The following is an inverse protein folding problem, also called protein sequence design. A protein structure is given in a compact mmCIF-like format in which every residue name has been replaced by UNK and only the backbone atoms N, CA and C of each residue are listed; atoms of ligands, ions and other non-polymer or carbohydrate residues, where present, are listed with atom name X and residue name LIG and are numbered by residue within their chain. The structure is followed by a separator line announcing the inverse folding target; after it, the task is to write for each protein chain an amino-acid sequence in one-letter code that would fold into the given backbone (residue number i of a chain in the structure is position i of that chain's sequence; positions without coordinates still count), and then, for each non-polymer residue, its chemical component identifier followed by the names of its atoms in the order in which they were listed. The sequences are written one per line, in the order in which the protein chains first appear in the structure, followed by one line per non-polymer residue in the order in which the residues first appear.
data_IF_335790663205
#
_entry.id   IF_335790663205
#
_cell.length_a   1.000
_cell.length_b   1.000
_cell.length_c   1.000
_cell.angle_alpha   90.00
_cell.angle_beta   90.00
_cell.angle_gamma   90.00
#
_symmetry.space_group_name_H-M   'P 1'
#
loop_
_entity.id
_entity.type
_entity.pdbx_description
1 polymer ?
#
# COMPACT_ATOMS: atom_id res chain seq x y z
N UNK A 1 7.74 -30.37 4.05
CA UNK A 1 6.74 -29.26 3.93
C UNK A 1 5.99 -28.96 3.14
N UNK A 2 4.59 -28.72 3.22
CA UNK A 2 3.51 -28.45 2.03
C UNK A 2 3.73 -27.20 2.03
N UNK A 3 3.84 -26.25 0.66
CA UNK A 3 3.52 -24.86 0.60
C UNK A 3 2.26 -24.30 0.95
N UNK A 4 2.44 -23.19 1.58
CA UNK A 4 1.95 -22.38 2.33
C UNK A 4 0.22 -22.17 1.55
N UNK A 5 0.95 -21.47 0.09
CA UNK A 5 -0.17 -21.26 -1.13
C UNK A 5 -1.50 -22.52 -0.94
N UNK A 6 -1.06 -23.58 -1.32
CA UNK A 6 -2.05 -24.28 -0.45
C UNK A 6 -3.24 -24.67 -0.27
N UNK A 7 -3.12 -23.71 1.61
CA UNK A 7 -3.91 -23.47 2.55
C UNK A 7 -4.73 -22.46 2.56
N UNK A 8 -4.67 -21.25 1.25
CA UNK A 8 -4.88 -19.98 0.95
C UNK A 8 -5.96 -20.03 -0.03
N UNK A 9 -5.65 -21.30 -0.70
CA UNK A 9 -6.72 -21.83 -1.83
C UNK A 9 -8.18 -22.75 -1.39
N UNK A 10 -7.78 -23.37 -0.50
CA UNK A 10 -9.02 -24.40 -0.11
C UNK A 10 -9.52 -23.81 0.72
N UNK A 11 -9.65 -22.60 1.21
CA UNK A 11 -10.50 -21.71 1.93
C UNK A 11 -11.65 -21.02 0.62
N UNK A 12 -11.03 -20.84 -0.63
CA UNK A 12 -11.79 -20.51 -1.69
C UNK A 12 -13.40 -21.59 -2.38
N UNK A 13 -12.87 -22.68 -1.98
CA UNK A 13 -13.29 -23.84 -3.34
C UNK A 13 -14.61 -23.96 -2.93
N UNK A 14 -15.17 -23.88 -1.59
CA UNK A 14 -16.60 -24.45 -0.59
C UNK A 14 -17.52 -23.43 -1.07
N UNK A 15 -17.23 -22.29 -1.48
CA UNK A 15 -18.65 -21.12 -1.87
C UNK A 15 -19.39 -20.94 -3.29
N UNK A 16 -19.99 -22.61 -3.71
CA UNK A 16 -20.57 -22.41 -4.73
C UNK A 16 -22.05 -22.21 -3.90
N UNK A 17 -22.96 -20.89 -4.32
CA UNK A 17 -24.67 -20.03 -4.04
C UNK A 17 -24.99 -21.04 -5.06
N UNK A 18 -26.26 -21.81 -4.64
CA UNK A 18 -27.26 -21.88 -5.73
C UNK A 18 -28.01 -20.78 -6.74
N UNK A 19 -27.91 -20.99 -8.09
CA UNK A 19 -28.61 -19.90 -8.75
C UNK A 19 -30.29 -19.43 -8.56
N UNK A 20 -30.31 -18.24 -8.36
CA UNK A 20 -31.74 -17.69 -8.90
C UNK A 20 -31.92 -16.60 -10.14
N UNK A 21 -33.05 -17.01 -10.49
CA UNK A 21 -33.55 -16.05 -11.95
C UNK A 21 -33.42 -15.17 -11.83
N UNK A 22 -33.43 -14.60 -13.24
CA UNK A 22 -33.64 -12.87 -13.51
C UNK A 22 -35.55 -12.62 -13.15
N UNK A 23 -35.54 -11.50 -12.71
CA UNK A 23 -36.82 -10.47 -12.83
C UNK A 23 -35.90 -8.65 -12.39
N UNK A 24 -36.49 -8.33 -13.16
CA UNK A 24 -36.84 -6.78 -13.06
C UNK A 24 -35.44 -5.42 -12.02
N UNK A 25 -34.87 -4.93 -13.08
CA UNK A 25 -34.87 -3.19 -13.41
C UNK A 25 -35.66 -2.34 -12.68
N UNK A 26 -35.27 -1.94 -11.56
CA UNK A 26 -35.80 -0.77 -11.20
C UNK A 26 -34.95 0.25 -10.55
N UNK A 27 -34.46 1.32 -11.26
CA UNK A 27 -33.58 2.20 -10.69
C UNK A 27 -33.90 2.79 -9.43
N UNK A 28 -33.32 3.10 -8.28
CA UNK A 28 -32.98 3.79 -7.31
C UNK A 28 -31.94 4.60 -7.09
N UNK A 29 -32.42 5.77 -7.20
CA UNK A 29 -31.61 7.49 -7.54
C UNK A 29 -31.95 7.50 -5.97
N UNK A 30 -31.11 7.65 -4.62
CA UNK A 30 -30.67 8.21 -3.63
C UNK A 30 -29.28 8.10 -2.86
N UNK A 31 -29.34 8.18 -2.37
CA UNK A 31 -27.61 7.98 -1.48
C UNK A 31 -27.89 7.55 -0.45
N UNK A 32 -27.68 6.30 -0.28
CA UNK A 32 -27.84 4.78 0.60
C UNK A 32 -26.10 5.25 1.61
N UNK A 33 -26.93 5.74 2.90
CA UNK A 33 -26.20 5.49 3.63
C UNK A 33 -25.99 4.82 4.68
N UNK A 34 -25.10 3.50 4.02
CA UNK A 34 -24.48 2.26 5.21
C UNK A 34 -24.00 2.89 6.56
N UNK A 35 -24.56 2.85 7.58
CA UNK A 35 -24.54 2.84 8.93
C UNK A 35 -23.15 1.88 9.20
N UNK A 36 -22.17 1.83 9.63
CA UNK A 36 -21.25 0.59 9.74
C UNK A 36 -21.07 0.92 11.24
N UNK A 37 -21.92 0.18 12.26
CA UNK A 37 -21.32 -0.34 13.64
C UNK A 37 -20.36 -0.61 14.05
N UNK A 38 -19.29 0.14 15.09
CA UNK A 38 -17.93 -0.30 15.62
C UNK A 38 -18.11 -2.05 15.86
N UNK A 39 -16.92 -2.68 15.74
CA UNK A 39 -16.71 -3.76 15.76
C UNK A 39 -15.47 -3.79 16.94
N UNK A 40 -15.95 -4.83 17.88
CA UNK A 40 -14.70 -4.85 18.56
C UNK A 40 -13.38 -6.13 18.17
N UNK A 41 -12.36 -5.63 19.21
CA UNK A 41 -10.79 -6.26 18.72
C UNK A 41 -11.39 -7.74 17.95
N UNK A 42 -12.72 -8.70 18.66
CA UNK A 42 -12.56 -9.97 18.34
C UNK A 42 -12.45 -10.78 17.17
N UNK A 43 -12.35 -9.99 16.36
CA UNK A 43 -12.96 -10.51 15.01
C UNK A 43 -11.82 -10.77 13.49
N UNK A 44 -11.03 -10.68 14.23
CA UNK A 44 -9.90 -11.51 13.10
C UNK A 44 -9.32 -13.01 13.12
N UNK A 45 -9.63 -13.51 14.58
CA UNK A 45 -9.93 -15.11 14.48
C UNK A 45 -11.06 -15.39 13.81
N UNK A 46 -12.03 -15.11 14.10
CA UNK A 46 -13.37 -15.09 14.17
C UNK A 46 -13.54 -15.45 12.51
N UNK A 47 -12.95 -14.37 11.93
CA UNK A 47 -12.96 -14.49 10.22
C UNK A 47 -12.63 -15.54 9.40
N UNK A 48 -11.24 -15.81 10.03
CA UNK A 48 -10.53 -16.75 9.30
C UNK A 48 -11.09 -18.68 9.54
N UNK A 49 -11.95 -18.40 10.79
CA UNK A 49 -12.52 -19.24 11.00
C UNK A 49 -14.03 -19.53 10.12
N UNK A 50 -14.67 -18.84 9.80
CA UNK A 50 -15.54 -18.23 9.06
C UNK A 50 -15.72 -19.01 7.73
N UNK A 51 -14.22 -18.84 7.19
CA UNK A 51 -13.80 -19.37 5.61
C UNK A 51 -13.42 -20.80 5.12
N UNK A 52 -13.74 -21.45 6.16
CA UNK A 52 -13.49 -23.28 6.16
C UNK A 52 -12.81 -23.58 6.99
N UNK A 53 -13.82 -24.36 7.77
CA UNK A 53 -13.64 -25.22 9.10
C UNK A 53 -12.58 -25.67 9.85
N UNK A 54 -12.12 -26.37 8.89
CA UNK A 54 -11.38 -27.60 9.27
C UNK A 54 -10.11 -27.58 9.24
N UNK A 55 -8.86 -26.30 8.45
CA UNK A 55 -7.61 -27.08 8.12
C UNK A 55 -7.17 -25.43 9.00
N UNK A 56 -7.34 -24.22 8.83
CA UNK A 56 -7.28 -22.80 9.16
C UNK A 56 -6.81 -22.78 10.62
N UNK A 57 -7.82 -23.38 11.62
CA UNK A 57 -8.08 -23.50 12.85
C UNK A 57 -7.48 -24.31 13.47
N UNK A 58 -7.01 -25.52 12.50
CA UNK A 58 -6.25 -27.16 13.10
C UNK A 58 -4.97 -26.24 13.21
N UNK A 59 -4.71 -25.58 11.53
CA UNK A 59 -2.97 -25.40 12.16
C UNK A 59 -2.89 -24.13 13.11
N UNK A 60 -4.05 -22.77 13.11
CA UNK A 60 -3.60 -22.19 14.27
C UNK A 60 -3.53 -22.42 15.44
N UNK A 61 -4.52 -23.44 15.92
CA UNK A 61 -4.42 -24.24 17.42
C UNK A 61 -3.04 -25.03 17.74
N UNK A 62 -2.32 -25.21 16.60
CA UNK A 62 -1.18 -26.11 16.32
C UNK A 62 0.25 -25.17 16.41
N UNK A 63 -0.09 -24.11 15.61
CA UNK A 63 1.60 -22.93 15.62
C UNK A 63 0.78 -21.57 15.72
N UNK A 64 0.68 -21.09 17.00
CA UNK A 64 0.25 -19.92 16.68
C UNK A 64 0.85 -18.65 15.89
N UNK A 65 1.79 -18.82 15.75
CA UNK A 65 3.34 -18.43 14.88
C UNK A 65 3.48 -18.38 13.30
N UNK A 66 3.13 -19.81 12.96
CA UNK A 66 2.92 -20.47 11.60
C UNK A 66 2.62 -19.35 10.43
N UNK A 67 2.13 -18.35 10.68
CA UNK A 67 1.54 -17.21 9.83
C UNK A 67 3.00 -16.10 9.80
N UNK A 68 2.74 -15.06 10.55
CA UNK A 68 4.11 -14.53 11.00
C UNK A 68 5.82 -15.42 10.51
N UNK A 69 6.23 -16.79 10.90
CA UNK A 69 6.96 -16.99 9.75
C UNK A 69 6.52 -17.58 8.69
N UNK A 70 5.50 -17.39 7.70
CA UNK A 70 5.53 -18.17 6.35
C UNK A 70 5.93 -16.44 6.11
N UNK A 71 5.59 -15.50 6.60
CA UNK A 71 5.49 -14.21 6.44
C UNK A 71 6.64 -13.57 6.18
N UNK A 72 7.87 -13.99 7.12
CA UNK A 72 9.36 -13.48 7.13
C UNK A 72 9.90 -14.58 6.09
N UNK A 73 9.48 -15.57 6.34
CA UNK A 73 9.87 -16.63 4.89
C UNK A 73 9.72 -15.81 3.16
N UNK A 74 8.86 -14.88 2.92
CA UNK A 74 8.09 -14.33 1.98
C UNK A 74 9.40 -13.33 1.80
N UNK A 75 9.63 -12.63 2.95
CA UNK A 75 10.01 -11.48 2.68
C UNK A 75 11.62 -11.51 2.58
N UNK A 76 12.15 -12.74 3.17
CA UNK A 76 13.82 -13.13 2.94
C UNK A 76 14.35 -13.29 1.48
N UNK A 77 12.99 -13.76 0.78
CA UNK A 77 13.10 -13.71 -0.86
C UNK A 77 12.93 -12.49 -1.68
N UNK A 78 12.09 -11.77 -1.27
CA UNK A 78 11.56 -11.01 -2.11
C UNK A 78 12.57 -9.66 -1.96
N UNK A 79 13.57 -9.12 -0.69
CA UNK A 79 14.73 -8.74 -1.09
C UNK A 79 15.73 -9.37 -1.64
N UNK A 80 16.17 -10.57 -1.10
CA UNK A 80 17.43 -10.76 -1.61
C UNK A 80 17.64 -10.85 -3.01
N UNK A 81 16.78 -11.23 -3.94
CA UNK A 81 15.95 -10.78 -5.43
C UNK A 81 16.46 -9.43 -5.54
N UNK A 82 15.82 -8.87 -5.24
CA UNK A 82 15.88 -6.72 -5.15
C UNK A 82 17.55 -7.04 -5.27
N UNK A 83 18.22 -7.21 -4.20
CA UNK A 83 19.72 -7.33 -4.06
C UNK A 83 20.47 -7.54 -5.43
N UNK A 84 20.17 -8.45 -6.10
CA UNK A 84 20.60 -9.43 -7.16
C UNK A 84 20.23 -8.67 -8.31
N UNK A 85 18.93 -8.10 -8.41
CA UNK A 85 19.04 -6.76 -9.77
C UNK A 85 19.33 -5.61 -9.21
N UNK A 86 19.57 -5.04 -7.93
CA UNK A 86 20.46 -3.56 -8.25
C UNK A 86 21.77 -4.00 -8.49
N UNK A 87 22.57 -5.03 -8.07
CA UNK A 87 23.50 -5.67 -8.68
C UNK A 87 23.91 -5.75 -10.16
N UNK A 88 22.72 -6.22 -10.76
CA UNK A 88 22.65 -6.57 -12.05
C UNK A 88 22.29 -5.36 -12.96
N UNK A 89 21.80 -4.20 -12.42
CA UNK A 89 21.22 -3.23 -13.21
C UNK A 89 22.13 -2.05 -12.81
N UNK A 90 23.22 -2.13 -11.86
CA UNK A 90 24.08 -0.85 -11.60
C UNK A 90 25.38 -1.35 -11.83
N UNK A 91 25.76 -2.54 -11.44
CA UNK A 91 26.83 -2.87 -11.78
C UNK A 91 27.61 -3.11 -10.26
N UNK A 92 27.14 -2.83 -9.23
CA UNK A 92 27.37 -2.66 -8.14
C UNK A 92 26.87 -3.71 -6.75
N UNK A 93 28.32 -4.06 -5.76
CA UNK A 93 27.36 -4.65 -5.18
C UNK A 93 27.62 -3.59 -3.33
N UNK A 94 26.63 -3.38 -3.45
CA UNK A 94 26.81 -2.25 -2.42
C UNK A 94 27.78 -0.99 -1.93
N UNK A 95 27.47 -0.33 -3.07
CA UNK A 95 28.43 0.78 -2.45
C UNK A 95 27.80 1.94 -2.95
N UNK A 96 28.10 2.79 -1.53
CA UNK A 96 27.55 4.40 -1.91
C UNK A 96 28.55 4.87 -3.08
N UNK A 97 27.70 5.46 -4.21
CA UNK A 97 27.98 6.17 -5.16
C UNK A 97 27.03 7.39 -5.31
N UNK A 98 27.46 8.45 -5.83
CA UNK A 98 26.57 9.45 -5.89
C UNK A 98 26.47 10.08 -7.21
N UNK A 99 25.25 9.85 -7.44
CA UNK A 99 24.43 10.81 -8.63
C UNK A 99 23.96 11.96 -8.47
N UNK A 100 24.60 13.16 -9.84
CA UNK A 100 23.84 13.80 -9.80
C UNK A 100 22.24 14.13 -10.00
N UNK A 101 21.90 15.55 -9.18
CA UNK A 101 20.11 15.90 -9.30
C UNK A 101 20.10 15.95 -11.11
N UNK A 102 19.62 15.44 -11.70
CA UNK A 102 18.57 15.75 -12.82
C UNK A 102 17.53 16.69 -12.16
N UNK A 103 17.56 17.75 -12.36
CA UNK A 103 16.19 18.58 -12.19
C UNK A 103 14.98 18.75 -13.26
N UNK A 104 14.55 17.94 -12.76
CA UNK A 104 12.93 17.89 -13.89
C UNK A 104 12.52 19.42 -13.72
N UNK A 105 12.08 20.30 -14.94
CA UNK A 105 11.28 21.24 -15.39
C UNK A 105 9.87 20.42 -15.10
N UNK A 106 8.98 22.05 -14.50
CA UNK A 106 7.59 21.45 -14.75
C UNK A 106 7.18 21.31 -15.80
N UNK A 107 6.08 20.55 -16.52
CA UNK A 107 5.68 20.56 -17.41
C UNK A 107 4.16 20.91 -17.61
N UNK A 108 3.73 21.67 -19.14
CA UNK A 108 2.63 22.83 -19.15
C UNK A 108 0.93 22.26 -18.87
N UNK A 109 1.12 21.22 -18.79
CA UNK A 109 -0.03 20.09 -18.63
C UNK A 109 -0.08 18.98 -17.62
N UNK A 110 -0.03 19.17 -16.54
CA UNK A 110 -0.23 18.18 -15.22
C UNK A 110 -1.06 18.12 -14.61
N UNK A 111 -1.85 17.12 -14.39
CA UNK A 111 -3.03 16.65 -13.50
C UNK A 111 -2.57 16.08 -12.39
N UNK A 112 -3.51 16.23 -11.30
CA UNK A 112 -3.24 15.22 -9.52
C UNK A 112 -4.12 14.11 -9.70
N UNK A 113 -3.09 12.66 -9.38
CA UNK A 113 -3.75 11.41 -9.16
C UNK A 113 -4.79 11.22 -8.40
N UNK A 114 -5.87 10.95 -7.69
CA UNK A 114 -6.16 10.24 -6.93
C UNK A 114 -6.90 8.72 -6.71
N UNK A 115 -6.12 7.60 -6.21
CA UNK A 115 -6.64 6.27 -6.26
C UNK A 115 -7.03 5.87 -4.82
N UNK A 116 -8.64 5.65 -4.99
CA UNK A 116 -8.90 4.83 -3.63
C UNK A 116 -8.12 3.63 -3.55
N UNK A 117 -7.99 3.44 -2.49
CA UNK A 117 -7.18 2.03 -2.01
C UNK A 117 -9.02 1.00 -1.35
N UNK A 118 -8.61 -0.24 -1.44
CA UNK A 118 -9.11 -0.98 -0.48
C UNK A 118 -8.44 -1.94 -0.20
N UNK A 119 -8.74 -1.99 1.42
CA UNK A 119 -8.85 -2.96 2.60
C UNK A 119 -9.09 -4.27 1.70
N UNK A 120 -7.75 -5.42 1.77
CA UNK A 120 -7.94 -6.99 1.24
C UNK A 120 -7.33 -7.80 2.63
N UNK A 121 -8.35 -8.70 2.85
CA UNK A 121 -7.90 -9.16 4.10
C UNK A 121 -7.75 -9.18 5.35
N UNK A 122 -8.40 -8.27 5.74
CA UNK A 122 -8.66 -7.92 6.89
C UNK A 122 -7.18 -7.12 7.69
N UNK A 123 -6.54 -5.68 6.27
CA UNK A 123 -5.58 -4.85 6.61
C UNK A 123 -4.35 -5.40 6.30
N UNK A 124 -4.05 -6.74 5.50
CA UNK A 124 -3.14 -7.57 4.83
C UNK A 124 -2.77 -6.43 4.03
N UNK A 125 -3.55 -6.03 2.72
CA UNK A 125 -2.82 -6.00 1.59
C UNK A 125 -3.94 -4.41 1.52
N UNK A 126 -3.58 -3.84 0.60
CA UNK A 126 -4.03 -2.19 -0.07
C UNK A 126 -3.89 -2.59 -1.25
N UNK A 127 -4.86 -2.29 -2.11
CA UNK A 127 -4.99 -2.67 -3.79
C UNK A 127 -5.76 -1.96 -4.05
N UNK A 128 -5.65 -1.14 -5.37
CA UNK A 128 -6.33 -0.16 -6.03
C UNK A 128 -6.02 -0.86 -7.83
N UNK A 129 -7.12 0.44 -8.51
CA UNK A 129 -7.31 0.37 -9.66
C UNK A 129 -6.24 0.74 -10.88
N UNK A 130 -6.10 0.11 -11.55
CA UNK A 130 -4.93 0.75 -12.65
C UNK A 130 -5.65 0.42 -14.25
N UNK A 131 -5.73 0.72 -15.20
CA UNK A 131 -6.36 0.48 -16.43
C UNK A 131 -4.74 0.34 -17.23
N UNK A 132 -4.72 -0.83 -17.99
CA UNK A 132 -4.11 -1.42 -18.95
C UNK A 132 -4.42 -1.44 -20.21
N UNK A 133 -3.72 -0.34 -21.14
CA UNK A 133 -3.93 -0.83 -22.30
C UNK A 133 -4.84 0.42 -22.90
N UNK A 134 -5.23 0.16 -24.25
CA UNK A 134 -6.62 1.20 -25.13
C UNK A 134 -6.86 0.12 -26.12
N UNK A 135 -8.72 0.00 -25.87
CA UNK A 135 -9.35 0.85 -24.74
C UNK A 135 -8.76 0.23 -23.24
N UNK A 136 -8.47 0.71 -22.13
CA UNK A 136 -8.31 0.88 -21.38
C UNK A 136 -9.01 -1.05 -20.27
N UNK A 137 -8.21 -1.91 -20.08
CA UNK A 137 -8.66 -3.29 -18.98
C UNK A 137 -8.21 -3.07 -17.71
N UNK A 138 -9.47 -2.97 -16.65
CA UNK A 138 -9.02 -2.10 -15.67
C UNK A 138 -8.75 -3.48 -14.68
N UNK A 139 -7.69 -3.55 -14.05
CA UNK A 139 -6.79 -4.51 -13.06
C UNK A 139 -6.21 -3.68 -11.85
N UNK A 140 -6.55 -5.00 -10.79
CA UNK A 140 -6.42 -4.31 -9.20
C UNK A 140 -5.18 -5.35 -8.98
N UNK A 141 -4.42 -3.67 -8.44
CA UNK A 141 -2.71 -4.56 -7.85
C UNK A 141 -2.62 -3.79 -6.47
N UNK A 142 -1.59 -4.66 -6.12
CA UNK A 142 -1.18 -3.67 -4.99
C UNK A 142 0.05 -2.48 -5.06
N UNK A 143 -0.20 -1.71 -4.66
CA UNK A 143 1.27 -0.61 -4.75
C UNK A 143 1.97 -0.76 -3.77
N UNK A 144 3.48 -1.18 -4.43
CA UNK A 144 4.64 -1.88 -3.26
C UNK A 144 5.49 -1.19 -3.59
N UNK A 145 5.97 -0.08 -2.36
CA UNK A 145 6.97 0.40 -2.29
C UNK A 145 8.17 -0.14 -1.46
N UNK A 146 8.27 -1.53 -1.66
CA UNK A 146 9.34 -2.22 -1.54
C UNK A 146 9.76 -3.13 -3.38
N UNK A 147 8.81 -2.90 -4.20
CA UNK A 147 9.70 -3.17 -5.60
C UNK A 147 9.63 -2.20 -6.18
N UNK A 148 9.62 -2.61 -8.11
CA UNK A 148 10.11 -1.12 -8.54
C UNK A 148 9.32 -1.84 -10.07
N UNK A 149 8.41 -2.97 -10.23
CA UNK A 149 7.92 -3.57 -11.53
C UNK A 149 6.72 -3.42 -11.45
N UNK A 150 5.73 -2.97 -12.72
CA UNK A 150 4.06 -3.35 -12.72
C UNK A 150 4.35 -4.94 -13.35
N UNK A 151 3.62 -5.25 -12.98
CA UNK A 151 3.13 -7.04 -13.65
C UNK A 151 1.49 -7.12 -13.20
N UNK A 152 1.17 -7.85 -13.90
CA UNK A 152 -0.30 -9.09 -13.86
C UNK A 152 -0.29 -10.43 -13.48
N UNK A 153 -1.19 -11.40 -13.08
CA UNK A 153 -1.27 -12.19 -13.11
C UNK A 153 -2.08 -13.02 -14.13
N UNK A 154 -1.51 -14.31 -14.73
CA UNK A 154 -2.27 -14.74 -16.03
C UNK A 154 -3.27 -14.50 -16.27
N UNK A 155 -3.88 -14.26 -17.68
CA UNK A 155 -5.31 -13.80 -18.04
C UNK A 155 -6.13 -12.59 -17.69
N UNK A 156 -4.96 -11.72 -16.53
CA UNK A 156 -6.01 -10.60 -16.10
C UNK A 156 -6.28 -9.75 -16.91
N UNK A 157 -4.98 -9.38 -17.85
CA UNK A 157 -4.72 -8.30 -19.39
C UNK A 157 -4.47 -9.41 -20.69
N UNK A 158 -5.54 -8.88 -21.50
CA UNK A 158 -5.25 -9.66 -22.67
C UNK A 158 -4.63 -8.22 -24.06
N UNK A 159 -3.16 -8.68 -24.30
CA UNK A 159 -3.08 -7.92 -25.24
C UNK A 159 -3.26 -7.83 -26.48
N UNK A 160 -3.66 -8.81 -26.73
CA UNK A 160 -4.81 -8.67 -28.15
C UNK A 160 -5.60 -7.57 -28.34
N UNK A 161 -6.44 -7.21 -27.08
CA UNK A 161 -7.37 -6.11 -27.33
C UNK A 161 -7.18 -5.12 -27.41
N UNK A 162 -5.31 -4.24 -27.11
CA UNK A 162 -5.31 -3.29 -26.72
C UNK A 162 -4.05 -2.89 -28.01
N UNK A 163 -4.96 -1.54 -28.38
CA UNK A 163 -4.33 -1.04 -29.70
C UNK A 163 -2.29 -0.68 -29.27
N UNK A 164 -2.28 -0.36 -28.17
CA UNK A 164 -1.24 0.45 -27.61
C UNK A 164 -0.04 -0.99 -27.18
N UNK A 165 -0.47 -2.27 -26.96
CA UNK A 165 0.05 -3.39 -26.79
C UNK A 165 1.74 -3.37 -27.76
N UNK A 166 2.57 -3.57 -27.11
CA UNK A 166 3.77 -3.46 -28.16
C UNK A 166 4.51 -4.79 -27.31
N UNK A 167 4.42 -5.75 -27.75
CA UNK A 167 6.06 -6.78 -26.82
C UNK A 167 7.07 -6.51 -26.99
N UNK A 168 7.80 -6.52 -26.19
CA UNK A 168 9.35 -6.08 -26.40
C UNK A 168 10.40 -7.19 -26.87
N UNK A 169 9.90 -8.38 -26.00
CA UNK A 169 11.05 -9.71 -26.49
C UNK A 169 11.48 -10.18 -25.48
N UNK A 170 11.43 -9.24 -24.39
CA UNK A 170 12.23 -9.84 -22.83
C UNK A 170 10.82 -10.67 -22.02
N UNK A 171 11.50 -11.24 -21.01
CA UNK A 171 10.62 -11.80 -20.37
C UNK A 171 10.93 -11.83 -18.97
N UNK A 172 10.40 -11.98 -17.93
CA UNK A 172 10.22 -11.82 -16.77
C UNK A 172 10.09 -12.98 -15.94
N UNK A 173 10.95 -13.02 -14.88
CA UNK A 173 10.27 -13.85 -13.36
C UNK A 173 10.59 -13.26 -12.20
N UNK A 174 9.64 -13.37 -11.53
CA UNK A 174 9.28 -13.38 -10.00
C UNK A 174 9.13 -14.50 -9.01
N UNK A 175 9.83 -14.54 -7.93
CA UNK A 175 9.25 -15.80 -7.36
C UNK A 175 9.60 -15.34 -5.72
N UNK A 176 8.78 -15.70 -5.15
CA UNK A 176 8.58 -15.04 -3.29
C UNK A 176 9.10 -16.62 -2.30
N UNK A 177 9.04 -16.21 -1.22
CA UNK A 177 9.92 -17.27 -0.39
C UNK A 177 8.77 -18.15 0.29
N UNK A 178 7.51 -18.10 -0.04
CA UNK A 178 6.70 -19.47 0.17
C UNK A 178 6.62 -20.30 -0.93
N UNK A 179 7.49 -20.16 -1.75
CA UNK A 179 7.55 -21.00 -3.58
C UNK A 179 7.03 -20.44 -4.64
N UNK A 180 5.96 -19.91 -4.09
CA UNK A 180 5.49 -19.10 -5.31
C UNK A 180 5.83 -18.13 -6.09
N UNK A 181 5.58 -18.68 -7.67
CA UNK A 181 6.35 -17.77 -8.57
C UNK A 181 5.67 -17.24 -10.05
N UNK A 182 5.93 -15.98 -10.61
CA UNK A 182 5.49 -16.01 -12.05
C UNK A 182 6.72 -15.72 -13.11
N UNK A 183 5.71 -15.92 -14.47
CA UNK A 183 6.84 -16.13 -14.99
C UNK A 183 5.88 -15.03 -16.41
N UNK A 184 6.44 -14.15 -17.12
CA UNK A 184 5.83 -13.76 -18.58
C UNK A 184 6.58 -12.67 -19.41
N UNK A 185 5.46 -12.20 -20.52
CA UNK A 185 6.11 -11.48 -21.51
C UNK A 185 5.97 -9.97 -20.79
N UNK A 186 7.06 -9.27 -21.06
CA UNK A 186 7.26 -7.80 -21.02
C UNK A 186 6.73 -6.92 -22.69
N UNK A 187 5.77 -6.25 -22.12
CA UNK A 187 4.84 -5.42 -23.09
C UNK A 187 5.43 -3.53 -22.51
N UNK A 188 5.74 -2.90 -23.43
CA UNK A 188 5.70 -1.64 -23.50
C UNK A 188 4.05 -1.35 -23.91
N UNK A 189 3.37 -0.29 -22.77
CA UNK A 189 1.80 -0.36 -22.52
C UNK A 189 1.52 0.96 -21.93
N UNK A 190 0.49 1.73 -22.40
CA UNK A 190 -0.04 2.65 -22.13
C UNK A 190 -0.48 2.15 -20.30
N UNK A 191 -0.41 3.00 -19.32
CA UNK A 191 -1.19 2.66 -17.96
C UNK A 191 -1.67 4.08 -17.66
N UNK A 192 -2.87 3.95 -16.47
CA UNK A 192 -3.70 4.69 -16.11
C UNK A 192 -3.71 4.80 -14.64
N UNK A 193 -3.45 5.38 -13.67
CA UNK A 193 -3.52 5.23 -13.00
C UNK A 193 -4.25 6.54 -11.88
N UNK A 194 -5.62 6.67 -11.51
CA UNK A 194 -5.43 8.00 -11.00
C UNK A 194 -6.30 8.92 -11.83
N UNK A 195 -6.80 8.92 -12.75
CA UNK A 195 -6.65 9.70 -14.19
C UNK A 195 -5.03 9.96 -15.00
N UNK A 196 -3.88 10.03 -14.83
CA UNK A 196 -2.92 9.53 -14.90
C UNK A 196 -2.20 8.49 -15.63
N UNK A 197 -1.69 8.92 -17.27
CA UNK A 197 -1.37 8.15 -17.75
C UNK A 197 -0.12 8.30 -18.35
N UNK A 198 0.82 7.20 -17.93
CA UNK A 198 2.14 6.53 -18.34
C UNK A 198 2.24 6.27 -19.53
N UNK A 199 2.46 6.71 -21.09
CA UNK A 199 2.69 6.36 -22.16
C UNK A 199 3.56 5.32 -22.09
N UNK A 200 3.99 4.20 -22.99
CA UNK A 200 5.11 3.17 -23.24
C UNK A 200 5.53 2.98 -21.51
N UNK A 201 5.12 2.70 -20.73
CA UNK A 201 5.76 2.32 -19.72
C UNK A 201 5.87 0.54 -19.78
N UNK A 202 6.49 0.15 -19.38
CA UNK A 202 7.05 -1.37 -19.05
C UNK A 202 5.74 -2.68 -18.27
N UNK A 203 5.52 -3.20 -19.00
CA UNK A 203 4.78 -3.81 -18.08
C UNK A 203 4.13 -5.34 -18.31
N UNK A 204 4.48 -6.01 -16.92
CA UNK A 204 4.62 -7.59 -17.37
C UNK A 204 3.04 -7.81 -17.23
N UNK A 205 3.33 -9.13 -18.54
CA UNK A 205 1.76 -10.18 -18.17
C UNK A 205 2.30 -11.60 -17.62
N UNK A 206 1.88 -11.98 -16.62
CA UNK A 206 2.45 -13.49 -16.18
C UNK A 206 1.83 -14.40 -17.48
N UNK A 207 2.75 -15.56 -17.67
CA UNK A 207 2.00 -16.54 -18.35
C UNK A 207 1.56 -17.24 -17.45
N UNK A 208 2.55 -18.15 -16.41
CA UNK A 208 2.37 -18.71 -15.37
C UNK A 208 2.73 -18.29 -13.89
N UNK A 209 1.45 -18.68 -12.82
CA UNK A 209 2.03 -17.92 -11.43
C UNK A 209 0.99 -18.89 -10.97
N UNK A 210 1.88 -19.04 -10.35
CA UNK A 210 1.19 -19.93 -8.92
C UNK A 210 1.27 -18.95 -7.46
N UNK A 211 0.92 -17.94 -7.95
CA UNK A 211 0.12 -16.73 -6.59
C UNK A 211 -1.00 -16.92 -7.17
N UNK A 212 -1.84 -17.66 -6.72
CA UNK A 212 -3.08 -17.65 -6.04
C UNK A 212 -4.53 -16.42 -5.86
N UNK A 213 -4.93 -15.83 -6.05
CA UNK A 213 -6.21 -14.83 -5.97
C UNK A 213 -6.74 -14.80 -4.36
N UNK A 214 -5.78 -13.89 -4.16
CA UNK A 214 -5.82 -13.04 -2.75
C UNK A 214 -6.77 -11.63 -3.10
N UNK A 215 -7.08 -11.53 -3.92
CA UNK A 215 -8.17 -10.39 -4.88
C UNK A 215 -6.60 -9.48 -5.11
N UNK A 216 -5.83 -9.64 -5.42
CA UNK A 216 -4.57 -9.05 -5.71
C UNK A 216 -3.96 -9.63 -7.18
N UNK A 217 -4.40 -8.64 -8.27
CA UNK A 217 -4.60 -9.16 -9.62
C UNK A 217 -3.05 -8.99 -10.37
N UNK A 218 -2.12 -8.14 -9.51
CA UNK A 218 -0.36 -8.12 -9.56
C UNK A 218 -0.33 -6.96 -8.73
N UNK A 219 0.96 -6.80 -8.84
CA UNK A 219 1.61 -5.45 -8.04
C UNK A 219 2.32 -4.20 -9.21
N UNK A 220 2.33 -2.89 -8.90
CA UNK A 220 2.76 -1.87 -9.03
C UNK A 220 3.96 -1.53 -8.34
N UNK A 221 5.03 -1.74 -8.85
CA UNK A 221 5.94 -1.30 -7.84
C UNK A 221 6.47 0.10 -7.83
N UNK A 222 6.55 0.69 -6.54
CA UNK A 222 6.93 2.41 -6.29
C UNK A 222 8.26 2.77 -5.88
N UNK A 223 9.51 1.58 -6.00
CA UNK A 223 10.62 2.35 -5.11
C UNK A 223 11.33 2.32 -6.57
N UNK A 224 12.90 2.06 -6.44
CA UNK A 224 13.86 3.26 -7.30
C UNK A 224 14.14 2.27 -8.76
N UNK A 225 14.54 2.54 -9.48
CA UNK A 225 14.83 1.90 -10.84
C UNK A 225 16.01 1.05 -10.49
N UNK A 226 17.00 1.22 -9.75
CA UNK A 226 17.81 -0.14 -9.21
C UNK A 226 17.80 -1.29 -9.08
N UNK A 227 16.58 -1.99 -8.35
CA UNK A 227 16.10 -2.70 -8.21
C UNK A 227 15.29 -3.27 -8.78
N UNK A 228 14.94 -2.64 -10.41
CA UNK A 228 13.50 -2.91 -11.57
C UNK A 228 13.88 -4.14 -12.44
N UNK A 229 13.38 -5.48 -11.90
CA UNK A 229 13.64 -6.63 -13.23
C UNK A 229 13.54 -6.13 -14.20
N UNK A 230 12.57 -5.55 -15.07
CA UNK A 230 13.06 -5.03 -15.70
C UNK A 230 13.88 -4.54 -17.00
N UNK A 231 14.76 -3.44 -15.64
CA UNK A 231 15.64 -2.56 -16.12
C UNK A 231 14.55 -1.19 -16.85
N UNK A 232 13.56 -1.17 -16.13
CA UNK A 232 13.24 -0.23 -17.12
C UNK A 232 12.68 1.17 -15.73
N UNK A 233 12.01 2.00 -16.09
CA UNK A 233 11.18 3.11 -14.99
C UNK A 233 10.04 2.63 -14.68
N UNK A 234 10.16 2.58 -12.96
CA UNK A 234 8.59 2.61 -12.72
C UNK A 234 7.81 2.91 -13.23
N UNK A 235 6.67 2.93 -12.59
CA UNK A 235 5.55 3.76 -13.13
C UNK A 235 5.60 5.19 -12.60
N UNK A 236 5.67 5.30 -11.66
CA UNK A 236 5.34 6.59 -11.23
C UNK A 236 6.87 7.95 -12.13
N UNK A 237 7.77 6.90 -11.86
CA UNK A 237 9.08 7.67 -12.61
C UNK A 237 8.69 8.03 -14.01
N UNK A 238 7.93 7.14 -14.58
CA UNK A 238 7.47 7.71 -16.11
C UNK A 238 6.61 8.68 -16.19
N UNK A 239 5.70 8.97 -15.17
CA UNK A 239 5.05 9.62 -15.38
C UNK A 239 5.56 10.93 -14.62
N UNK A 240 6.37 11.05 -13.89
CA UNK A 240 7.43 12.23 -13.88
C UNK A 240 7.86 12.86 -15.31
N UNK A 241 8.51 11.91 -15.83
CA UNK A 241 9.50 11.95 -16.92
C UNK A 241 8.39 12.51 -17.73
N UNK A 242 7.29 11.77 -18.31
CA UNK A 242 6.48 12.91 -19.21
C UNK A 242 5.73 13.66 -18.54
N UNK A 243 5.87 14.12 -17.68
CA UNK A 243 4.96 15.35 -16.82
C UNK A 243 4.10 15.42 -16.88
N UNK A 244 3.13 14.27 -16.63
CA UNK A 244 1.73 13.99 -16.68
C UNK A 244 1.68 14.16 -14.57
N UNK A 245 2.65 13.96 -14.20
CA UNK A 245 2.86 14.37 -12.91
C UNK A 245 3.58 15.61 -12.60
N UNK A 246 2.68 16.09 -11.56
CA UNK A 246 3.01 17.69 -11.57
C UNK A 246 4.16 17.71 -10.39
N UNK A 247 3.94 17.32 -9.56
CA UNK A 247 5.17 16.95 -8.51
C UNK A 247 5.89 16.09 -8.32
N UNK A 248 7.10 15.43 -7.95
CA UNK A 248 7.85 14.48 -7.92
C UNK A 248 7.51 13.83 -6.69
N UNK A 249 6.19 13.50 -6.32
CA UNK A 249 5.70 13.03 -4.56
C UNK A 249 4.45 12.12 -5.20
N UNK A 250 4.38 11.29 -4.38
CA UNK A 250 3.32 10.11 -4.08
C UNK A 250 3.18 10.21 -2.86
N UNK A 251 2.04 9.99 -2.11
CA UNK A 251 1.35 9.60 -0.65
C UNK A 251 0.15 8.66 -0.47
N UNK A 252 0.65 7.77 0.61
CA UNK A 252 -0.19 6.82 1.29
C UNK A 252 -1.32 7.67 2.32
N UNK A 253 -2.51 6.59 2.17
CA UNK A 253 -2.83 7.06 3.43
C UNK A 253 -3.72 5.21 3.66
N UNK A 254 -3.41 4.66 4.37
CA UNK A 254 -3.36 3.45 4.51
C UNK A 254 -4.52 2.89 6.27
N UNK A 255 -5.98 3.01 6.14
CA UNK A 255 -6.42 3.33 6.83
C UNK A 255 -7.75 2.18 6.47
N UNK A 256 -8.66 1.51 7.57
CA UNK A 256 -9.80 1.16 7.40
C UNK A 256 -11.24 1.56 6.79
N UNK A 257 -10.98 2.86 6.51
CA UNK A 257 -12.01 3.60 6.02
C UNK A 257 -11.10 4.99 5.41
N UNK A 258 -11.23 5.51 3.90
CA UNK A 258 -10.83 6.08 3.07
C UNK A 258 -9.58 6.23 3.20
N UNK A 259 -8.72 4.68 2.84
CA UNK A 259 -7.53 4.78 2.30
C UNK A 259 -7.60 5.16 0.91
N UNK A 260 -6.31 5.43 0.61
CA UNK A 260 -5.66 6.54 -0.69
C UNK A 260 -4.35 6.63 -1.14
N UNK A 261 -4.32 6.11 -2.17
CA UNK A 261 -2.84 6.54 -3.28
C UNK A 261 -3.13 8.06 -3.72
N UNK A 262 -1.80 8.86 -3.04
CA UNK A 262 -2.24 10.07 -4.04
C UNK A 262 -1.01 10.54 -4.81
N UNK A 263 -1.12 10.72 -6.07
CA UNK A 263 0.08 11.39 -7.18
C UNK A 263 0.02 12.22 -7.31
N UNK A 264 1.68 12.92 -7.86
CA UNK A 264 1.76 14.27 -8.13
C UNK A 264 1.38 15.40 -7.15
N UNK A 265 0.75 15.09 -6.21
CA UNK A 265 0.58 15.83 -5.17
C UNK A 265 0.55 15.32 -3.48
N UNK A 266 0.11 15.99 -2.46
CA UNK A 266 0.34 15.85 -1.15
C UNK A 266 -1.45 16.43 -0.71
N UNK A 267 -1.77 15.39 -0.42
CA UNK A 267 -3.29 15.78 0.00
C UNK A 267 -3.55 16.37 1.54
N UNK A 268 -3.80 17.64 1.41
CA UNK A 268 -3.83 18.08 2.82
C UNK A 268 -4.87 18.09 3.69
N UNK A 269 -5.78 17.33 3.20
CA UNK A 269 -7.25 16.66 4.09
C UNK A 269 -6.78 15.82 4.33
N UNK A 270 -6.25 14.98 4.11
CA UNK A 270 -5.63 13.48 4.83
C UNK A 270 -4.82 13.47 5.65
N UNK A 271 -4.27 14.16 6.61
CA UNK A 271 -3.68 14.58 7.55
C UNK A 271 -3.71 15.87 8.42
N UNK A 272 -2.69 16.24 9.76
CA UNK A 272 -3.11 17.12 10.54
C UNK A 272 -1.54 17.22 11.11
N UNK A 273 -1.57 18.31 11.27
CA UNK A 273 -0.13 18.80 12.02
C UNK A 273 0.72 19.21 10.64
N UNK A 274 2.13 19.31 11.14
CA UNK A 274 3.35 19.35 10.04
C UNK A 274 3.56 17.91 9.71
N UNK A 275 3.86 17.75 8.09
CA UNK A 275 4.70 16.79 7.64
C UNK A 275 5.93 16.76 7.98
N UNK A 276 6.47 15.74 8.92
CA UNK A 276 8.14 15.33 9.63
C UNK A 276 8.71 14.56 8.25
N UNK A 277 9.91 15.33 7.93
CA UNK A 277 10.71 14.37 6.57
C UNK A 277 12.14 14.33 7.28
N UNK A 278 11.79 13.04 6.47
CA UNK A 278 13.36 11.88 6.61
C UNK A 278 14.05 11.53 5.67
N UNK A 279 15.32 11.91 5.29
CA UNK A 279 16.14 11.39 4.42
C UNK A 279 16.22 10.50 3.74
N UNK A 280 16.24 9.90 2.57
CA UNK A 280 16.22 8.71 2.08
C UNK A 280 17.42 9.01 1.24
N UNK A 281 18.05 7.53 1.80
CA UNK A 281 19.32 6.88 1.20
C UNK A 281 19.19 6.09 -0.32
N UNK A 282 18.64 6.43 -1.20
CA UNK A 282 18.28 5.41 -2.46
C UNK A 282 19.53 4.26 -2.88
N UNK A 283 20.38 4.11 -2.57
CA UNK A 283 21.67 3.70 -2.51
C UNK A 283 21.94 2.53 -2.78
N UNK A 284 20.20 1.61 -2.09
CA UNK A 284 20.21 0.20 -2.07
C UNK A 284 18.67 0.02 -3.05
N UNK A 285 18.42 1.22 -3.54
CA UNK A 285 17.26 1.05 -4.47
C UNK A 285 15.67 1.04 -3.63
N UNK A 286 15.74 0.64 -2.40
CA UNK A 286 14.30 1.10 -1.52
C UNK A 286 14.37 2.58 -1.34
N UNK A 287 13.19 2.81 -0.16
CA UNK A 287 12.81 4.03 0.58
C UNK A 287 13.33 3.60 2.22
N UNK A 288 15.05 3.99 2.02
CA UNK A 288 15.17 3.39 3.47
C UNK A 288 16.31 4.88 4.01
N UNK A 289 15.40 4.87 5.07
CA UNK A 289 15.63 6.09 6.33
C UNK A 289 15.99 5.34 7.81
N UNK A 290 16.81 6.86 7.90
CA UNK A 290 17.27 6.60 9.60
C UNK A 290 15.89 6.58 10.75
N UNK A 291 15.49 5.98 12.02
CA UNK A 291 14.95 6.34 12.52
C UNK A 291 15.27 5.99 14.19
N UNK A 292 14.57 5.74 15.24
CA UNK A 292 14.51 5.35 16.35
C UNK A 292 13.61 4.80 17.11
N UNK A 293 14.06 3.63 17.60
CA UNK A 293 12.40 3.07 18.17
C UNK A 293 12.51 2.78 19.40
N UNK A 294 11.09 2.81 20.17
CA UNK A 294 11.34 2.50 22.19
C UNK A 294 12.25 1.63 22.62
N UNK A 295 13.25 2.01 23.27
CA UNK A 295 13.27 1.07 24.20
C UNK A 295 14.92 0.26 23.36
N UNK A 296 15.48 1.56 22.81
CA UNK A 296 16.92 1.62 21.97
C UNK A 296 17.54 2.91 21.87
N UNK A 297 18.70 2.32 22.64
CA UNK A 297 19.70 3.98 22.43
C UNK A 297 20.47 4.16 20.90
N UNK A 298 20.05 3.67 20.30
CA UNK A 298 20.53 3.90 18.71
C UNK A 298 19.94 4.06 17.10
N UNK A 299 20.31 4.83 16.60
CA UNK A 299 19.20 4.60 15.71
C UNK A 299 19.49 3.52 14.71
N UNK A 300 18.42 3.56 13.99
CA UNK A 300 18.02 2.16 13.02
C UNK A 300 18.04 2.86 11.95
N UNK A 301 17.79 1.91 10.53
CA UNK A 301 18.31 2.34 9.43
C UNK A 301 16.96 1.04 8.77
N UNK A 302 15.68 1.46 8.51
CA UNK A 302 15.16 0.88 7.51
C UNK A 302 14.64 1.28 6.06
N UNK A 303 13.31 0.17 5.57
CA UNK A 303 12.60 0.38 4.86
C UNK A 303 11.31 0.89 4.84
N UNK A 304 10.59 2.12 3.98
CA UNK A 304 9.27 2.11 4.30
C UNK A 304 8.78 1.40 3.13
N UNK A 305 7.78 0.19 3.57
CA UNK A 305 7.90 -0.57 2.56
C UNK A 305 5.52 -0.45 2.60
N UNK A 306 5.09 -0.24 1.68
CA UNK A 306 3.63 -0.36 1.62
C UNK A 306 2.98 -2.03 1.12
N UNK A 307 4.21 -2.46 0.60
CA UNK A 307 3.67 -3.73 -0.02
C UNK A 307 4.33 -5.09 1.43
N UNK A 308 4.53 -4.49 2.31
CA UNK A 308 4.98 -5.41 3.60
C UNK A 308 3.72 -5.32 4.83
N UNK A 309 3.01 -5.89 5.28
CA UNK A 309 2.15 -5.93 6.63
C UNK A 309 2.89 -5.67 7.20
N UNK A 310 4.12 -6.17 8.31
CA UNK A 310 4.81 -6.24 9.62
C UNK A 310 5.68 -5.38 9.52
N UNK A 311 6.33 -5.30 10.54
CA UNK A 311 7.32 -4.22 10.84
C UNK A 311 8.33 -6.09 11.35
N UNK A 312 9.42 -5.30 10.54
CA UNK A 312 10.24 -6.57 10.49
C UNK A 312 11.74 -6.41 11.25
N UNK A 313 12.35 -6.24 11.94
CA UNK A 313 13.48 -5.96 12.45
C UNK A 313 14.59 -7.13 13.08
N UNK A 314 15.92 -6.64 13.41
CA UNK A 314 16.69 -7.19 14.33
C UNK A 314 16.43 -8.46 15.04
N UNK A 315 16.88 -9.29 15.23
CA UNK A 315 16.12 -10.05 16.44
C UNK A 315 16.92 -9.73 17.70
N UNK A 316 17.96 -9.74 17.30
CA UNK A 316 18.35 -8.88 18.93
C UNK A 316 17.99 -7.68 19.39
N UNK A 317 17.38 -6.88 18.62
CA UNK A 317 17.16 -5.78 18.63
C UNK A 317 15.89 -5.63 19.29
N UNK A 318 15.17 -6.42 18.28
CA UNK A 318 13.50 -6.81 18.43
C UNK A 318 13.26 -7.27 20.12
N UNK A 319 14.23 -7.84 20.48
CA UNK A 319 14.27 -8.82 21.91
C UNK A 319 14.27 -7.88 22.74
N UNK A 320 15.40 -6.82 22.68
CA UNK A 320 16.11 -5.72 23.55
C UNK A 320 14.16 -5.09 23.82
N UNK A 321 13.76 -4.67 22.54
CA UNK A 321 12.35 -3.86 22.72
C UNK A 321 11.49 -4.52 23.43
N UNK A 322 11.29 -5.71 22.74
CA UNK A 322 10.10 -6.34 24.01
C UNK A 322 10.50 -6.35 25.38
N UNK A 323 11.59 -6.61 25.97
CA UNK A 323 11.88 -6.79 27.33
C UNK A 323 11.77 -5.51 27.53
N UNK A 324 12.10 -4.35 27.07
CA UNK A 324 12.31 -3.05 28.09
C UNK A 324 10.49 -2.57 28.01
N UNK A 325 9.74 -2.88 27.64
CA UNK A 325 8.60 -3.06 27.34
C UNK A 325 7.65 -3.27 28.54
N UNK A 326 8.66 -5.09 28.94
CA UNK A 326 7.88 -6.19 29.85
C UNK A 326 7.31 -6.92 29.07
N UNK A 327 7.47 -7.06 27.92
CA UNK A 327 6.44 -7.75 26.94
C UNK A 327 7.47 -9.23 26.51
N UNK A 328 6.55 -10.51 27.03
CA UNK A 328 7.03 -11.62 26.71
C UNK A 328 7.72 -12.09 25.24
N UNK A 329 8.70 -12.67 25.10
CA UNK A 329 9.28 -13.00 23.90
C UNK A 329 8.83 -14.73 23.65
N UNK A 330 8.84 -14.82 22.17
CA UNK A 330 8.74 -16.32 22.09
C UNK A 330 9.41 -16.60 20.86
N UNK A 331 10.84 -17.83 20.88
CA UNK A 331 11.43 -17.89 19.42
C UNK A 331 10.74 -19.49 18.59
N UNK A 332 10.34 -19.13 17.61
CA UNK A 332 9.90 -19.97 16.64
C UNK A 332 10.40 -20.00 15.60
N UNK A 333 11.16 -20.78 14.82
CA UNK A 333 12.14 -21.14 13.50
C UNK A 333 13.36 -19.96 13.53
N UNK A 334 13.60 -19.21 14.61
CA UNK A 334 14.55 -18.33 14.69
C UNK A 334 14.56 -17.02 14.73
N UNK A 335 13.12 -17.02 14.65
CA UNK A 335 12.14 -15.26 14.65
C UNK A 335 11.63 -15.59 16.39
N UNK A 336 11.49 -13.98 15.95
CA UNK A 336 11.19 -13.63 18.07
C UNK A 336 9.79 -13.13 17.54
N UNK A 337 9.16 -13.24 18.19
CA UNK A 337 7.88 -13.22 18.50
C UNK A 337 7.29 -12.20 20.21
N UNK A 338 6.75 -10.98 19.93
CA UNK A 338 6.12 -10.24 21.49
C UNK A 338 4.72 -11.07 21.58
N UNK A 339 4.18 -11.50 22.86
CA UNK A 339 3.26 -12.08 23.18
C UNK A 339 2.98 -11.37 24.50
N UNK A 340 1.64 -10.25 24.50
CA UNK A 340 1.15 -9.88 24.97
C UNK A 340 -0.35 -9.83 25.65
N UNK A 341 -1.00 -9.34 26.58
CA UNK A 341 -2.27 -9.35 27.29
C UNK A 341 -3.11 -8.88 25.95
N UNK A 342 -3.92 -9.08 25.60
CA UNK A 342 -4.46 -8.20 24.74
C UNK A 342 -5.59 -7.05 24.81
N UNK A 343 -5.55 -7.20 26.49
CA UNK A 343 -6.41 -5.78 27.32
C UNK A 343 -4.66 -4.83 27.86
N UNK A 344 -3.95 -5.32 27.52
CA UNK A 344 -2.87 -4.35 27.64
C UNK A 344 -1.45 -4.41 27.03
N UNK A 345 -2.06 -4.02 25.48
CA UNK A 345 -0.84 -3.93 24.45
C UNK A 345 -0.09 -2.32 24.82
N UNK A 346 1.42 -3.07 24.37
CA UNK A 346 2.99 -2.24 24.71
C UNK A 346 2.68 -0.95 24.04
N UNK A 347 3.08 0.13 24.59
CA UNK A 347 3.34 1.68 23.82
C UNK A 347 4.62 1.27 22.97
N UNK A 348 4.45 1.31 21.59
CA UNK A 348 5.49 1.49 20.87
C UNK A 348 5.65 2.62 19.53
N UNK A 349 6.74 3.64 20.08
CA UNK A 349 6.47 4.34 19.03
C UNK A 349 7.89 4.26 18.19
N UNK A 350 7.87 4.75 16.69
CA UNK A 350 8.51 5.11 15.97
C UNK A 350 9.20 6.89 15.88
N UNK A 351 10.40 6.96 16.12
CA UNK A 351 10.91 8.58 16.26
C UNK A 351 11.77 8.58 14.66
N UNK A 352 10.75 9.55 14.55
CA UNK A 352 11.30 10.12 12.09
C UNK A 352 12.07 11.72 12.67
N UNK A 353 12.81 11.61 12.86
CA UNK A 353 14.22 13.63 13.00
C UNK A 353 13.52 14.04 14.06
N UNK A 354 13.40 13.43 15.32
CA UNK A 354 13.44 13.60 16.54
C UNK A 354 11.42 13.61 16.50
N UNK A 355 10.83 13.46 15.43
CA UNK A 355 9.19 13.76 15.93
C UNK A 355 8.73 12.20 16.08
N UNK A 356 7.78 11.96 17.31
CA UNK A 356 7.33 10.65 17.57
C UNK A 356 5.99 10.17 16.79
N UNK A 357 6.06 8.85 16.58
CA UNK A 357 4.67 8.14 15.90
C UNK A 357 4.61 7.35 16.51
N UNK A 358 3.37 7.05 17.25
CA UNK A 358 3.03 6.11 18.47
C UNK A 358 2.60 5.08 17.58
N UNK A 359 2.36 3.87 17.05
CA UNK A 359 1.73 2.85 17.23
C UNK A 359 0.56 2.42 17.84
N UNK A 360 -0.41 2.94 17.17
CA UNK A 360 -1.99 2.53 17.76
C UNK A 360 -2.15 0.89 18.01
N UNK A 361 -2.79 -0.11 19.31
CA UNK A 361 -2.96 -0.54 19.51
C UNK A 361 -3.81 -1.67 18.60
N UNK A 362 -4.44 -1.38 17.95
CA UNK A 362 -5.49 -2.23 16.79
C UNK A 362 -4.28 -2.01 15.82
N UNK A 363 -3.50 -1.58 15.29
CA UNK A 363 -1.96 -1.48 14.32
C UNK A 363 -1.25 -2.61 14.55
N UNK A 364 -0.71 -2.26 15.82
CA UNK A 364 0.09 -3.52 16.67
C UNK A 364 -0.65 -4.67 16.83
N UNK A 365 -2.08 -5.22 17.09
CA UNK A 365 -2.56 -6.39 17.18
C UNK A 365 -1.90 -7.12 15.78
N UNK A 366 -1.37 -7.96 15.83
CA UNK A 366 -1.19 -8.69 14.42
C UNK A 366 -2.42 -10.17 14.42
N UNK A 367 -2.01 -10.68 15.74
CA UNK A 367 -3.05 -11.94 15.72
C UNK A 367 -3.09 -12.14 17.29
N UNK A 368 -4.71 -12.08 17.13
CA UNK A 368 -5.11 -12.49 18.60
C UNK A 368 -5.57 -14.00 19.33
N UNK A 369 -5.21 -14.67 20.71
CA UNK A 369 -5.12 -15.89 20.55
C UNK A 369 -5.39 -16.16 22.40
N UNK A 370 -6.84 -16.01 22.36
CA UNK A 370 -7.89 -16.10 23.41
C UNK A 370 -7.34 -14.64 24.19
N UNK A 371 -6.89 -14.95 25.39
CA UNK A 371 -6.55 -13.87 26.00
C UNK A 371 -5.33 -12.45 25.75
N UNK A 372 -4.69 -13.16 24.73
CA UNK A 372 -2.94 -12.91 24.53
C UNK A 372 -3.38 -12.39 22.76
N UNK A 373 -2.13 -11.41 22.18
CA UNK A 373 -2.24 -11.09 21.25
C UNK A 373 -0.62 -11.42 20.42
N UNK A 374 -0.23 -12.10 19.53
CA UNK A 374 1.13 -11.82 18.89
C UNK A 374 1.26 -10.33 17.98
N UNK A 375 2.01 -9.53 18.56
CA UNK A 375 2.56 -8.03 18.00
C UNK A 375 2.83 -8.37 16.67
N UNK A 376 2.47 -6.77 15.80
CA UNK A 376 2.74 -6.94 14.44
C UNK A 376 4.39 -6.27 14.12
N UNK A 377 5.14 -6.86 15.25
CA UNK A 377 6.76 -6.35 15.44
C UNK A 377 7.68 -7.67 15.55
N UNK A 378 7.71 -8.44 14.16
CA UNK A 378 8.83 -9.44 14.38
C UNK A 378 10.33 -9.30 14.40
N UNK A 379 11.20 -10.11 15.27
CA UNK A 379 12.44 -9.91 14.99
C UNK A 379 13.13 -11.08 13.80
N UNK A 380 13.68 -10.93 13.09
CA UNK A 380 14.13 -11.76 11.44
C UNK A 380 15.31 -11.29 11.16
N UNK A 381 15.90 -12.68 10.86
CA UNK A 381 17.42 -11.94 9.52
C UNK A 381 16.56 -12.67 8.13
N UNK A 382 16.13 -11.17 7.69
CA UNK A 382 16.04 -11.08 6.15
C UNK A 382 17.00 -11.30 5.23
N UNK A 383 18.63 -10.76 5.72
CA UNK A 383 19.54 -11.15 4.56
C UNK A 383 20.01 -9.52 3.95
N UNK A 384 19.21 -8.58 4.37
CA UNK A 384 18.85 -7.15 4.00
C UNK A 384 18.96 -6.27 5.22
N UNK A 385 18.43 -4.67 4.62
CA UNK A 385 18.41 -3.54 5.56
C UNK A 385 17.92 -4.40 6.96
N UNK A 386 18.72 -3.02 7.91
CA UNK A 386 18.19 -3.77 9.73
C UNK A 386 16.68 -3.74 9.84
N UNK A 387 15.88 -3.03 8.86
CA UNK A 387 14.18 -3.08 9.42
C UNK A 387 13.92 -2.68 7.92
N UNK A 388 12.46 -3.40 8.26
CA UNK A 388 11.32 -2.98 7.26
C UNK A 388 10.13 -2.46 8.05
N UNK A 389 9.50 -1.58 7.28
CA UNK A 389 8.70 -0.87 8.35
C UNK A 389 7.28 -0.68 7.21
N UNK A 390 6.53 -1.69 7.99
CA UNK A 390 4.90 -1.96 6.96
C UNK A 390 4.01 -1.73 7.56
N UNK A 391 2.75 -1.63 7.26
CA UNK A 391 1.41 -1.29 7.32
C UNK A 391 1.24 -0.83 8.78
N UNK A 392 1.75 -2.17 9.37
CA UNK A 392 1.70 -2.26 11.03
C UNK A 392 2.28 -0.65 11.76
N UNK A 393 2.86 0.73 11.25
CA UNK A 393 2.92 1.48 11.09
C UNK A 393 2.26 2.63 10.25
N UNK A 394 1.97 2.12 8.88
CA UNK A 394 2.10 3.18 8.01
C UNK A 394 0.00 3.40 7.91
N UNK A 395 -0.15 2.55 8.47
CA UNK A 395 -1.94 2.84 9.00
C UNK A 395 -2.00 4.09 10.03
N UNK A 396 -1.35 3.54 10.60
CA UNK A 396 -1.35 5.44 11.96
C UNK A 396 -0.94 6.86 11.16
N UNK A 397 -0.35 6.51 10.24
CA UNK A 397 0.16 7.76 9.41
C UNK A 397 -0.45 8.04 8.29
N UNK A 398 0.51 9.70 7.49
CA UNK A 398 -0.05 9.79 6.02
C UNK A 398 1.53 9.70 5.96
N UNK A 399 1.73 9.04 4.64
CA UNK A 399 2.89 8.76 4.24
C UNK A 399 3.12 9.60 2.85
N UNK A 400 4.42 10.54 3.25
CA UNK A 400 4.89 11.22 1.78
C UNK A 400 6.00 10.40 1.54
N UNK A 401 5.74 9.95 0.61
CA UNK A 401 7.40 9.42 -0.90
C UNK A 401 7.94 10.62 -1.43
N UNK A 402 8.78 11.61 -1.32
CA UNK A 402 8.98 12.79 -2.05
C UNK A 402 10.34 12.30 -2.72
N UNK A 403 10.34 11.70 -4.31
CA UNK A 403 11.54 11.28 -4.75
C UNK A 403 12.08 12.68 -5.26
N UNK A 404 11.64 13.77 -5.53
CA UNK A 404 12.42 15.08 -6.16
C UNK A 404 13.32 15.52 -5.03
N UNK A 405 12.70 15.48 -3.64
CA UNK A 405 13.99 16.04 -2.86
C UNK A 405 14.64 14.52 -1.58
N UNK A 406 14.22 13.30 -2.34
CA UNK A 406 15.11 12.07 -1.57
C UNK A 406 14.54 12.25 -0.41
N UNK A 407 13.50 12.11 -0.09
CA UNK A 407 13.08 12.16 1.84
C UNK A 407 11.60 11.58 1.46
N UNK A 408 11.52 10.95 2.85
CA UNK A 408 9.89 10.35 3.05
C UNK A 408 9.24 11.07 4.46
N UNK A 409 8.51 11.50 4.40
CA UNK A 409 7.25 12.28 5.49
C UNK A 409 6.37 11.56 5.89
N UNK A 410 5.95 11.87 6.79
CA UNK A 410 5.14 10.97 8.08
C UNK A 410 4.27 12.39 8.63
N UNK A 411 2.90 12.36 8.68
CA UNK A 411 2.15 12.79 9.49
C UNK A 411 1.08 12.45 10.50
N UNK A 412 0.02 12.76 11.27
CA UNK A 412 -0.87 11.85 11.58
C UNK A 412 -1.85 11.89 10.85
N UNK A 413 -2.58 11.00 10.95
CA UNK A 413 -3.96 10.82 9.57
C UNK A 413 -5.27 12.17 10.46
N UNK A 414 -6.04 12.58 9.79
CA UNK A 414 -7.01 13.44 9.67
C UNK A 414 -7.66 12.70 10.87
N UNK A 415 -7.99 12.96 11.86
CA UNK A 415 -9.05 12.87 12.36
C UNK A 415 -10.61 13.26 11.75
N UNK A 416 -11.52 11.88 11.28
CA UNK A 416 -12.73 11.84 10.70
C UNK A 416 -13.22 13.18 11.70
N UNK A 417 -13.32 14.50 12.00
CA UNK A 417 -14.17 15.07 12.91
C UNK A 417 -15.55 15.07 12.53
N UNK A 418 -16.36 13.94 13.41
CA UNK A 418 -17.63 13.99 12.78
C UNK A 418 -18.12 15.41 12.19
N UNK A 419 -18.90 15.13 10.43
CA UNK A 419 -19.54 15.99 9.88
C UNK A 419 -21.06 16.18 11.20
N UNK A 420 -20.88 17.34 11.77
CA UNK A 420 -22.17 18.09 12.31
C UNK A 420 -22.80 18.03 10.96
N UNK A 421 -24.21 17.41 10.57
CA UNK A 421 -24.79 17.82 9.68
C UNK A 421 -25.68 19.15 9.84
N UNK A 422 -24.52 20.38 9.43
CA UNK A 422 -25.04 21.78 9.68
C UNK A 422 -26.32 21.69 8.59
N UNK A 423 -27.45 21.60 8.75
CA UNK A 423 -28.45 21.98 8.43
C UNK A 423 -28.41 23.16 7.60
N UNK A 424 -28.28 23.40 6.08
CA UNK A 424 -28.39 24.45 5.28
C UNK A 424 -29.75 24.67 5.53
N UNK A 425 -30.31 25.77 6.38
CA UNK A 425 -31.36 26.54 5.92
C UNK A 425 -30.77 27.60 4.65
N UNK A 426 -31.65 26.58 3.44
CA UNK A 426 -31.10 28.45 2.62
C UNK A 426 -31.85 29.07 2.59
N UNK A 427 -31.55 30.89 2.68
CA UNK A 427 -32.20 31.99 3.12
C UNK A 427 -33.38 32.02 1.35
N UNK A 428 -34.53 31.80 1.74
CA UNK A 428 -36.06 32.31 1.14
C UNK A 428 -35.42 33.63 0.97
N UNK A 429 -35.64 33.93 -0.46
CA UNK A 429 -36.09 35.03 -1.14
C UNK A 429 -36.82 35.86 -0.79
N UNK A 430 -37.17 36.58 -0.02
CA UNK A 430 -38.85 36.98 0.43
C UNK A 430 -38.98 38.12 -1.16
N UNK A 431 -39.82 37.98 -2.05
CA UNK A 431 -40.33 38.73 -3.41
C UNK A 431 -41.34 39.78 -2.49
N UNK A 432 -40.87 41.06 -2.73
CA UNK A 432 -41.85 42.40 -2.49
C UNK A 432 -41.89 42.77 -3.96
N UNK A 433 -42.88 42.70 -4.34
CA UNK A 433 -43.65 43.77 -5.12
C UNK A 433 -43.80 44.76 -5.08
N UNK A 434 -43.62 45.93 -5.64
CA UNK A 434 -43.91 47.07 -5.99
C UNK A 434 -43.43 47.96 -6.97
N UNK A 435 -44.68 47.97 -7.92
CA UNK A 435 -45.46 48.94 -9.00
C UNK A 435 -44.65 50.44 -9.64
N UNK A 436 -45.00 50.32 -10.37
CA UNK A 436 -44.72 51.04 -11.79
C UNK A 436 -44.65 52.78 -11.35
N UNK A 437 -43.63 53.14 -12.28
CA UNK A 437 -44.14 54.16 -12.64
C UNK A 437 -43.52 54.79 -13.77
N UNK A 438 -44.36 55.13 -14.82
CA UNK A 438 -44.02 55.81 -15.88
C UNK A 438 -43.43 57.08 -16.22
N UNK A 439 -42.39 57.90 -16.76
CA UNK A 439 -42.31 59.36 -17.27
C UNK A 439 -41.24 59.09 -18.47
N UNK A 440 -41.61 59.83 -19.17
CA UNK A 440 -40.94 60.09 -20.56
C UNK A 440 -39.86 61.07 -20.87
N UNK A 441 -39.42 60.40 -21.89
CA UNK A 441 -39.14 62.10 -22.56
C UNK A 441 -37.22 62.42 -22.40
N UNK A 442 -36.48 62.51 -23.04
CA UNK A 442 -36.04 63.13 -24.36
C UNK A 442 -34.65 62.83 -25.00
N UNK A 443 -34.68 62.93 -26.04
CA UNK A 443 -32.90 63.12 -26.54
C UNK A 443 -32.93 65.22 -27.23
N UNK A 444 -32.15 65.78 -27.48
CA UNK A 444 -31.14 65.63 -28.36
C UNK A 444 -30.13 66.05 -28.50
N UNK A 445 -28.94 65.54 -29.64
CA UNK A 445 -27.83 65.73 -30.14
C UNK A 445 -26.70 66.93 -29.42
N UNK A 446 -25.80 66.25 -29.19
CA UNK A 446 -24.97 67.14 -30.51
C UNK A 446 -23.25 65.87 -30.54
#
# INVERSE_FOLDING_TARGET
MAPYSGLINKIRNKTSAPSRSESAQTAITGPVTLSLSKRSPTTASAKVAAAGEDNVAAVSEKDPFAIGNAYVSHLRVKYARHFDHFKANTGETNGFDKRAEEKSQPAANCGTGKVPLVDQQDELLWVGKVGVGTPAQIVTVDFDTGSSDLWVNPSIYKPSASSTAKKTGKTFRVAYGDGSHATGDIYLESVTVGGLTAVKQAFGTATKSTLHDSGNQGIAGMAFKSIAQFNADPFFDTLVKQGTAPQNVFAFGLWPEGARLDLGHIATEAYQGEITYSKVDPSDGFWTTSFEVTGTDSTQSGIIDTGTTLIIGPPDVVTALYKSLGVETQVQNGEVHGVYPTSSPPSITLTFNGTPFTISPDALSFQAQGDQTIGGIIGADIGGPAWIIGDTFLQDVYAVFDKGNLQVGFAPKATSSKRTSGSSTAPTAAATASNETKAEASAPAA
#
